data_IF_979416954301
#
_entry.id   IF_979416954301
#
_cell.length_a   1.000
_cell.length_b   1.000
_cell.length_c   1.000
_cell.angle_alpha   90.00
_cell.angle_beta   90.00
_cell.angle_gamma   90.00
#
_symmetry.space_group_name_H-M   'P 1'
#
loop_
_entity.id
_entity.type
_entity.pdbx_description
1 polymer ?
#
# COMPACT_ATOMS: atom_id res chain seq x y z
N UNK A 1 -81.36 -32.92 1.62
CA UNK A 1 -79.98 -33.32 2.65
C UNK A 1 -78.82 -32.45 2.01
N UNK A 2 -79.00 -31.11 2.47
CA UNK A 2 -77.26 -29.57 2.42
C UNK A 2 -76.20 -30.41 2.77
N UNK A 3 -75.03 -30.76 2.20
CA UNK A 3 -74.09 -30.84 2.40
C UNK A 3 -73.30 -29.16 2.13
N UNK A 4 -73.04 -29.14 3.62
CA UNK A 4 -72.49 -27.96 3.84
C UNK A 4 -70.86 -28.33 3.47
N UNK A 5 -69.93 -27.97 2.70
CA UNK A 5 -68.68 -27.46 2.75
C UNK A 5 -68.15 -26.64 3.39
N UNK A 6 -67.75 -27.11 4.73
CA UNK A 6 -66.52 -25.86 5.56
C UNK A 6 -65.49 -25.65 4.59
N UNK A 7 -65.26 -24.74 3.42
CA UNK A 7 -63.89 -24.22 3.04
C UNK A 7 -62.68 -24.20 4.04
N UNK A 8 -62.06 -25.14 5.08
CA UNK A 8 -61.22 -24.50 5.63
C UNK A 8 -59.82 -23.29 5.00
N UNK A 9 -60.51 -22.49 5.78
CA UNK A 9 -59.41 -20.93 5.35
C UNK A 9 -57.39 -21.96 5.30
N UNK A 10 -56.88 -21.60 4.57
CA UNK A 10 -55.58 -21.98 3.97
C UNK A 10 -54.66 -21.18 4.67
N UNK A 11 -54.12 -22.05 5.98
CA UNK A 11 -52.93 -21.03 6.97
C UNK A 11 -51.91 -21.04 5.75
N UNK A 12 -52.18 -19.39 4.77
CA UNK A 12 -51.05 -19.30 3.95
C UNK A 12 -49.96 -18.35 4.59
N UNK A 13 -50.17 -17.86 6.07
CA UNK A 13 -49.30 -17.58 6.52
C UNK A 13 -47.99 -18.01 6.99
N UNK A 14 -47.70 -19.48 7.38
CA UNK A 14 -46.67 -20.14 8.01
C UNK A 14 -45.64 -20.48 7.35
N UNK A 15 -46.01 -20.77 6.02
CA UNK A 15 -44.96 -21.00 4.82
C UNK A 15 -43.88 -19.89 4.34
N UNK A 16 -44.86 -18.72 4.69
CA UNK A 16 -44.31 -17.06 4.37
C UNK A 16 -43.32 -17.00 6.07
N UNK A 17 -43.81 -17.15 6.48
CA UNK A 17 -42.99 -17.37 7.71
C UNK A 17 -41.88 -17.77 8.10
N UNK A 18 -41.97 -19.27 7.56
CA UNK A 18 -40.76 -19.29 7.41
C UNK A 18 -39.37 -19.36 6.49
N UNK A 19 -40.37 -19.30 5.46
CA UNK A 19 -39.69 -18.48 4.18
C UNK A 19 -38.64 -17.35 4.97
N UNK A 20 -39.52 -16.66 5.45
CA UNK A 20 -38.84 -14.83 5.73
C UNK A 20 -38.18 -15.34 6.83
N UNK A 21 -38.39 -16.51 7.58
CA UNK A 21 -37.23 -16.42 8.79
C UNK A 21 -36.32 -17.14 8.65
N UNK A 22 -35.57 -17.89 7.08
CA UNK A 22 -34.70 -18.32 6.11
C UNK A 22 -33.64 -17.64 5.55
N UNK A 23 -34.85 -16.32 4.94
CA UNK A 23 -33.88 -15.20 4.39
C UNK A 23 -33.20 -14.66 5.24
N UNK A 24 -33.82 -14.03 6.86
CA UNK A 24 -33.44 -13.67 7.78
C UNK A 24 -31.75 -14.47 7.99
N UNK A 25 -31.83 -15.68 8.36
CA UNK A 25 -30.66 -16.36 9.04
C UNK A 25 -30.18 -16.15 7.82
N UNK A 26 -29.90 -15.92 6.43
CA UNK A 26 -29.26 -16.03 5.50
C UNK A 26 -28.76 -15.05 5.63
N UNK A 27 -29.14 -13.89 6.13
CA UNK A 27 -29.18 -12.55 6.07
C UNK A 27 -27.19 -12.28 7.38
N UNK A 28 -28.13 -13.22 8.48
CA UNK A 28 -27.68 -12.75 9.48
C UNK A 28 -25.86 -13.48 9.35
N UNK A 29 -25.84 -14.75 8.71
CA UNK A 29 -24.77 -15.47 8.26
C UNK A 29 -24.11 -15.00 7.59
N UNK A 30 -24.56 -14.17 6.39
CA UNK A 30 -24.32 -13.37 5.18
C UNK A 30 -22.91 -12.26 6.33
N UNK A 31 -23.97 -11.70 7.06
CA UNK A 31 -23.37 -10.08 7.51
C UNK A 31 -22.30 -10.72 8.87
N UNK A 32 -22.26 -11.98 9.45
CA UNK A 32 -21.38 -12.63 9.92
C UNK A 32 -20.13 -13.22 9.74
N UNK A 33 -20.20 -13.41 8.83
CA UNK A 33 -19.15 -13.67 8.10
C UNK A 33 -18.45 -12.43 7.32
N UNK A 34 -19.23 -11.43 6.94
CA UNK A 34 -18.67 -10.52 6.67
C UNK A 34 -18.05 -9.34 7.37
N UNK A 35 -18.59 -9.41 8.76
CA UNK A 35 -17.57 -8.89 10.06
C UNK A 35 -16.42 -9.70 10.30
N UNK A 36 -16.67 -11.35 10.21
CA UNK A 36 -15.64 -11.83 10.42
C UNK A 36 -14.67 -11.76 9.46
N UNK A 37 -14.51 -11.31 8.40
CA UNK A 37 -13.55 -11.27 7.39
C UNK A 37 -13.05 -9.91 7.41
N UNK A 38 -13.58 -8.94 7.87
CA UNK A 38 -13.26 -7.41 7.93
C UNK A 38 -12.14 -7.70 9.19
N UNK A 39 -12.76 -8.16 10.64
CA UNK A 39 -12.08 -8.44 11.36
C UNK A 39 -11.15 -8.96 11.44
N UNK A 40 -10.52 -9.79 10.69
CA UNK A 40 -8.86 -10.61 10.00
C UNK A 40 -8.46 -9.43 9.56
N UNK A 41 -8.52 -8.56 8.67
CA UNK A 41 -7.67 -7.29 8.07
C UNK A 41 -7.54 -6.38 9.59
N UNK A 42 -8.75 -5.87 10.48
CA UNK A 42 -8.36 -4.90 11.41
C UNK A 42 -7.28 -5.60 12.52
N UNK A 43 -7.26 -6.53 12.65
CA UNK A 43 -6.35 -6.99 13.42
C UNK A 43 -5.45 -8.05 13.27
N UNK A 44 -4.98 -7.96 11.96
CA UNK A 44 -4.16 -8.73 11.75
C UNK A 44 -2.41 -8.22 11.88
N UNK A 45 -1.66 -8.58 11.75
CA UNK A 45 -0.14 -8.47 12.58
C UNK A 45 0.52 -7.42 12.01
N UNK A 46 -0.12 -7.33 10.21
CA UNK A 46 0.47 -6.23 9.51
C UNK A 46 -0.20 -5.09 10.03
N UNK A 47 -1.18 -4.74 9.89
CA UNK A 47 -2.10 -3.13 10.08
C UNK A 47 -1.70 -3.28 11.60
N UNK A 48 -2.19 -3.19 12.70
CA UNK A 48 -1.25 -3.30 14.16
C UNK A 48 0.21 -3.40 14.31
N UNK A 49 1.24 -3.54 13.23
CA UNK A 49 2.30 -2.95 13.65
C UNK A 49 2.67 -2.25 13.44
N UNK A 50 3.86 -1.60 14.29
CA UNK A 50 4.34 -0.04 14.86
C UNK A 50 5.35 0.63 13.53
N UNK A 51 5.46 -0.29 12.76
CA UNK A 51 6.53 0.32 11.76
C UNK A 51 6.52 -0.59 10.37
N UNK A 52 5.74 0.10 9.94
CA UNK A 52 5.82 -0.97 8.22
C UNK A 52 6.54 0.18 6.91
N UNK A 53 7.16 -0.61 5.90
CA UNK A 53 8.16 -0.07 5.06
C UNK A 53 7.38 -0.57 3.78
N UNK A 54 7.10 0.67 2.80
CA UNK A 54 7.07 0.10 1.36
C UNK A 54 8.04 0.38 0.84
N UNK A 55 8.42 -0.21 0.18
CA UNK A 55 9.66 0.47 -1.19
C UNK A 55 8.51 0.26 -2.80
N UNK A 56 8.82 1.75 -2.98
CA UNK A 56 8.15 1.81 -4.37
C UNK A 56 9.15 2.36 -5.79
N UNK A 57 9.31 1.33 -6.73
CA UNK A 57 10.01 1.84 -7.68
C UNK A 57 8.96 2.92 -8.45
N UNK A 58 8.93 4.07 -9.22
CA UNK A 58 8.68 4.37 -10.29
C UNK A 58 9.29 5.51 -11.19
N UNK A 59 9.42 4.98 -12.17
CA UNK A 59 9.89 5.71 -12.74
C UNK A 59 11.86 5.37 -12.81
N UNK A 60 12.74 6.66 -12.91
CA UNK A 60 13.91 6.90 -11.95
C UNK A 60 14.34 7.34 -10.94
N UNK A 61 12.80 6.75 -9.73
CA UNK A 61 12.91 7.43 -8.25
C UNK A 61 12.21 5.84 -7.66
N UNK A 62 12.94 5.81 -6.79
CA UNK A 62 12.82 5.20 -5.32
C UNK A 62 11.86 5.90 -4.60
N UNK A 63 10.48 5.56 -4.31
CA UNK A 63 9.87 6.04 -2.88
C UNK A 63 9.41 5.28 -1.87
N UNK A 64 10.32 5.52 -0.39
CA UNK A 64 10.35 4.37 0.67
C UNK A 64 9.30 4.88 1.67
N UNK A 65 8.04 4.70 1.50
CA UNK A 65 7.16 4.99 2.38
C UNK A 65 6.86 4.15 3.82
N UNK A 66 6.95 4.74 4.81
CA UNK A 66 6.56 4.64 5.79
C UNK A 66 5.88 4.50 6.70
N UNK A 67 4.86 3.55 7.20
CA UNK A 67 3.75 3.76 7.92
C UNK A 67 4.52 3.71 9.47
N UNK A 68 3.79 4.62 10.15
CA UNK A 68 4.03 4.81 11.68
C UNK A 68 3.05 4.41 12.43
N UNK A 69 2.25 3.50 13.15
CA UNK A 69 1.36 3.20 13.57
C UNK A 69 1.15 4.12 15.01
N UNK A 70 2.27 4.02 15.50
CA UNK A 70 2.50 4.06 17.27
C UNK A 70 2.69 5.58 16.78
N UNK A 71 3.05 6.54 16.24
CA UNK A 71 2.85 7.89 16.02
C UNK A 71 1.60 8.61 15.10
N UNK A 72 1.21 7.74 13.95
CA UNK A 72 0.30 7.88 13.42
C UNK A 72 0.84 8.99 12.46
N UNK A 73 1.81 8.38 11.31
CA UNK A 73 2.21 9.32 10.85
C UNK A 73 2.32 8.50 9.52
N UNK A 74 2.91 8.90 8.22
CA UNK A 74 3.42 8.65 7.31
C UNK A 74 4.16 9.55 6.77
N UNK A 75 5.91 8.99 6.19
CA UNK A 75 7.20 9.72 5.85
C UNK A 75 7.51 9.22 4.30
N UNK A 76 7.49 9.88 3.47
CA UNK A 76 7.90 9.32 2.18
C UNK A 76 8.80 9.78 1.70
N UNK A 77 9.79 9.25 1.66
CA UNK A 77 11.49 9.89 1.80
C UNK A 77 11.37 9.26 0.08
N UNK A 78 12.10 10.55 -0.59
CA UNK A 78 12.42 10.17 -2.50
C UNK A 78 13.60 9.93 -2.32
N UNK A 79 14.72 9.53 -3.19
CA UNK A 79 15.39 9.32 -3.68
C UNK A 79 15.40 8.61 -4.77
N UNK A 80 16.86 9.38 -5.72
CA UNK A 80 16.86 8.85 -7.31
C UNK A 80 17.51 7.51 -7.30
N UNK A 81 16.68 6.82 -8.47
CA UNK A 81 17.83 5.68 -8.95
C UNK A 81 19.10 5.54 -9.20
N UNK A 82 19.86 4.42 -8.48
CA UNK A 82 20.91 4.63 -8.65
C UNK A 82 21.89 5.63 -7.91
N UNK A 83 20.86 6.24 -6.87
CA UNK A 83 22.00 6.96 -5.96
C UNK A 83 22.57 6.09 -4.94
N UNK A 84 24.05 6.43 -4.81
CA UNK A 84 25.32 6.09 -4.29
C UNK A 84 25.44 7.15 -2.82
N UNK A 85 25.64 6.51 -1.43
CA UNK A 85 25.86 7.42 -0.49
C UNK A 85 27.35 6.66 -0.13
N UNK A 86 28.29 8.45 -0.25
CA UNK A 86 29.91 8.22 -0.57
C UNK A 86 30.38 7.09 0.97
N UNK A 87 29.82 7.48 2.40
CA UNK A 87 30.44 7.14 3.51
C UNK A 87 30.00 5.28 3.71
N UNK A 88 28.96 5.09 3.70
CA UNK A 88 28.74 3.79 3.85
C UNK A 88 28.81 2.91 2.29
N UNK A 89 28.57 3.54 1.26
CA UNK A 89 29.35 2.68 0.06
C UNK A 89 27.67 2.32 -0.87
N UNK A 90 26.79 2.27 0.15
CA UNK A 90 25.82 1.55 -0.21
C UNK A 90 24.77 2.63 -1.91
N UNK A 91 24.76 1.49 -2.24
CA UNK A 91 24.05 2.35 -4.10
C UNK A 91 22.36 1.91 -3.82
N UNK A 92 21.01 2.46 -3.90
CA UNK A 92 20.27 2.26 -3.43
C UNK A 92 19.55 2.39 -5.23
N UNK A 93 19.90 1.04 -5.50
CA UNK A 93 18.91 0.86 -6.98
C UNK A 93 18.02 0.07 -6.90
N UNK A 94 17.06 0.34 -8.19
CA UNK A 94 15.94 -0.49 -8.94
C UNK A 94 16.00 -1.76 -9.19
N UNK A 95 17.34 -2.61 -9.45
CA UNK A 95 17.57 -3.50 -9.27
C UNK A 95 16.94 -4.49 -9.02
N UNK A 96 17.11 -4.32 -7.28
CA UNK A 96 16.49 -5.99 -6.37
C UNK A 96 16.13 -4.82 -5.12
N UNK A 97 14.86 -4.67 -5.33
CA UNK A 97 13.66 -3.83 -4.27
C UNK A 97 13.75 -4.13 -2.78
N UNK A 98 14.22 -5.59 -2.69
CA UNK A 98 13.94 -6.21 -1.47
C UNK A 98 15.21 -5.58 -0.90
N UNK A 99 16.74 -5.86 -1.39
CA UNK A 99 17.94 -5.33 -1.33
C UNK A 99 17.92 -3.92 -0.82
N UNK A 100 17.11 -3.37 -2.17
CA UNK A 100 17.01 -1.58 -1.85
C UNK A 100 16.34 -1.50 -0.71
N UNK A 101 15.11 -1.70 -0.07
CA UNK A 101 14.51 -2.27 1.12
C UNK A 101 15.78 -2.05 2.54
N UNK A 102 16.22 -2.84 2.50
CA UNK A 102 17.26 -3.81 3.66
C UNK A 102 18.19 -1.94 3.28
N UNK A 103 18.95 -1.95 3.04
CA UNK A 103 19.80 -1.33 2.88
C UNK A 103 19.43 0.18 2.44
N UNK A 104 18.37 0.48 2.38
CA UNK A 104 17.53 2.25 3.08
C UNK A 104 17.34 2.07 4.57
N UNK A 105 16.86 1.26 4.84
CA UNK A 105 16.79 0.72 6.48
C UNK A 105 17.91 1.27 7.27
N UNK A 106 19.34 0.36 6.71
CA UNK A 106 20.48 -0.02 6.99
C UNK A 106 21.22 1.77 7.44
N UNK A 107 21.01 2.49 5.61
CA UNK A 107 21.42 4.05 5.91
C UNK A 107 20.87 4.88 6.46
N UNK A 108 19.33 4.77 7.11
CA UNK A 108 19.09 5.78 7.85
C UNK A 108 18.74 5.55 9.63
N UNK A 109 19.30 4.01 9.69
CA UNK A 109 19.34 3.62 10.89
C UNK A 109 17.85 3.29 11.62
N UNK A 110 16.98 2.61 10.61
CA UNK A 110 15.60 2.44 10.87
C UNK A 110 15.35 1.13 11.02
N UNK A 111 14.44 0.70 12.15
CA UNK A 111 13.62 -0.68 11.78
C UNK A 111 12.51 -0.74 11.70
N UNK A 112 11.67 -2.22 10.96
CA UNK A 112 10.36 -1.95 10.01
C UNK A 112 9.78 -3.22 10.97
N UNK A 113 8.97 -3.25 11.14
CA UNK A 113 7.75 -5.13 11.12
C UNK A 113 7.85 -5.44 10.10
N UNK A 114 7.33 -5.14 8.89
CA UNK A 114 6.70 -5.52 7.34
C UNK A 114 7.46 -4.53 6.69
N UNK A 115 8.13 -5.24 5.60
CA UNK A 115 8.38 -4.56 4.54
C UNK A 115 8.17 -5.45 3.56
N UNK A 116 7.42 -4.39 2.16
CA UNK A 116 6.43 -4.46 1.25
C UNK A 116 7.19 -3.88 0.19
N UNK A 117 7.29 -4.29 -1.22
CA UNK A 117 8.25 -3.94 -2.73
C UNK A 117 7.22 -3.88 -3.62
N UNK A 118 7.81 -3.52 -4.38
CA UNK A 118 6.60 -3.35 -5.92
C UNK A 118 7.05 -2.31 -7.14
N UNK A 119 7.02 -2.50 -8.06
CA UNK A 119 7.03 -1.80 -9.47
C UNK A 119 5.91 -0.71 -9.33
N UNK A 120 5.83 -0.13 -10.30
CA UNK A 120 5.17 1.03 -10.82
C UNK A 120 5.41 1.40 -12.03
N UNK A 121 4.83 1.50 -13.02
CA UNK A 121 4.62 2.63 -14.13
C UNK A 121 3.45 2.93 -14.38
N UNK A 122 3.11 4.35 -15.27
CA UNK A 122 2.35 4.90 -15.81
C UNK A 122 1.30 4.35 -15.70
N UNK A 123 0.78 3.17 -16.10
CA UNK A 123 -0.20 2.14 -16.67
C UNK A 123 -0.78 1.55 -15.55
N UNK A 124 0.02 0.81 -14.28
CA UNK A 124 -0.23 0.25 -13.62
C UNK A 124 -0.56 1.44 -12.16
N UNK A 125 -0.30 2.29 -12.26
CA UNK A 125 -0.47 3.82 -11.56
C UNK A 125 -1.94 3.98 -11.60
N UNK A 126 -1.84 4.32 -12.42
CA UNK A 126 -3.41 4.81 -13.33
C UNK A 126 -4.18 3.53 -13.04
N UNK A 127 -4.28 2.50 -12.87
CA UNK A 127 -4.98 1.69 -12.70
C UNK A 127 -5.14 1.61 -11.52
N UNK A 128 -4.37 1.69 -10.83
CA UNK A 128 -4.48 1.52 -8.94
C UNK A 128 -5.45 2.73 -8.41
N UNK A 129 -5.03 3.73 -9.10
CA UNK A 129 -5.30 5.37 -8.51
C UNK A 129 -7.32 5.02 -8.87
N UNK A 130 -7.53 4.23 -10.27
CA UNK A 130 -8.80 4.07 -11.13
C UNK A 130 -10.16 3.25 -9.95
N UNK A 131 -8.90 2.57 -9.64
CA UNK A 131 -9.40 1.35 -8.57
C UNK A 131 -9.59 1.94 -7.24
N UNK A 132 -9.13 3.11 -6.21
CA UNK A 132 -8.89 3.60 -5.00
C UNK A 132 -10.04 5.04 -5.60
N UNK A 133 -10.35 4.71 -7.13
CA UNK A 133 -11.56 6.32 -7.18
C UNK A 133 -11.18 7.49 -7.84
N UNK A 134 -10.19 7.77 -7.99
CA UNK A 134 -9.61 8.67 -8.58
C UNK A 134 -9.43 9.39 -10.16
N UNK A 135 -11.05 9.07 -10.52
CA UNK A 135 -10.52 9.20 -11.91
C UNK A 135 -9.76 10.43 -13.09
N UNK A 136 -9.39 11.35 -11.84
CA UNK A 136 -8.62 12.79 -12.71
C UNK A 136 -7.24 12.70 -12.27
N UNK A 137 -6.62 11.90 -11.83
CA UNK A 137 -5.23 11.76 -10.59
C UNK A 137 -4.03 10.79 -11.65
N UNK A 138 -3.14 10.71 -12.10
CA UNK A 138 -2.50 10.58 -12.77
C UNK A 138 -0.72 10.50 -11.99
N UNK A 139 -0.47 9.09 -12.88
CA UNK A 139 1.42 9.10 -12.01
C UNK A 139 1.17 8.92 -10.43
N UNK A 140 2.43 8.58 -9.75
CA UNK A 140 2.57 8.27 -8.31
C UNK A 140 2.51 9.33 -7.21
N UNK A 141 2.12 10.77 -7.46
CA UNK A 141 1.54 12.02 -7.08
C UNK A 141 -0.01 11.44 -6.64
N UNK A 142 -0.74 11.30 -7.77
CA UNK A 142 -2.06 10.94 -7.93
C UNK A 142 -2.43 9.28 -7.10
N UNK A 143 -1.29 8.45 -6.96
CA UNK A 143 -1.50 6.95 -5.93
C UNK A 143 -1.59 7.77 -4.87
N UNK A 144 -0.43 8.40 -4.35
CA UNK A 144 -0.57 9.11 -2.77
C UNK A 144 -1.97 10.28 -2.86
N UNK A 145 -2.30 10.77 -3.41
CA UNK A 145 -3.78 11.49 -3.65
C UNK A 145 -4.92 10.16 -3.55
N UNK A 146 -4.85 9.50 -4.22
CA UNK A 146 -6.23 8.46 -3.93
C UNK A 146 -5.72 8.04 -2.86
N UNK A 147 -5.04 7.35 -2.60
CA UNK A 147 -4.53 6.91 -1.18
C UNK A 147 -4.97 7.46 0.34
N UNK A 148 -4.49 9.01 -0.30
CA UNK A 148 -5.61 9.95 0.71
C UNK A 148 -6.68 9.65 1.13
N UNK A 149 -6.76 10.26 0.40
CA UNK A 149 -8.86 10.35 -0.19
C UNK A 149 -9.62 9.03 -0.28
N UNK A 150 -8.96 7.68 -0.14
CA UNK A 150 -9.53 6.19 -0.07
C UNK A 150 -9.72 6.17 1.43
N UNK A 151 -11.15 6.34 1.66
CA UNK A 151 -11.48 5.43 3.27
C UNK A 151 -11.86 4.31 3.00
N UNK A 152 -11.42 2.88 3.80
CA UNK A 152 -11.55 1.52 3.62
C UNK A 152 -12.56 1.28 4.46
N UNK A 153 -14.13 1.19 3.44
CA UNK A 153 -15.32 0.10 3.38
C UNK A 153 -15.08 -1.04 3.86
N UNK A 154 -16.22 -1.40 5.25
CA UNK A 154 -15.27 -2.92 5.74
C UNK A 154 -16.05 -3.81 4.51
N UNK A 155 -17.19 -3.17 3.56
CA UNK A 155 -17.28 -4.16 2.23
C UNK A 155 -16.05 -3.74 1.59
N UNK A 156 -15.15 -3.20 1.62
CA UNK A 156 -14.37 -2.81 0.32
C UNK A 156 -12.80 -4.11 0.63
N UNK A 157 -12.71 -4.60 1.62
CA UNK A 157 -11.46 -5.67 2.28
C UNK A 157 -11.97 -6.91 1.37
N UNK A 158 -13.36 -7.23 0.96
CA UNK A 158 -13.43 -8.27 -0.29
C UNK A 158 -12.64 -7.70 -1.81
N UNK A 159 -12.48 -6.35 -1.78
CA UNK A 159 -12.16 -6.40 -3.29
C UNK A 159 -10.32 -6.04 -2.72
N UNK A 160 -9.74 -6.38 -1.48
CA UNK A 160 -8.00 -5.96 -1.76
C UNK A 160 -7.57 -6.76 -2.74
N UNK A 161 -7.38 -8.47 -3.19
CA UNK A 161 -7.21 -8.80 -3.83
C UNK A 161 -6.81 -8.34 -5.20
N UNK A 162 -8.04 -7.58 -5.64
CA UNK A 162 -7.69 -6.94 -6.81
C UNK A 162 -7.10 -5.65 -7.19
N UNK A 163 -6.40 -5.35 -6.01
CA UNK A 163 -5.29 -3.94 -6.08
C UNK A 163 -4.02 -4.78 -5.74
N UNK A 164 -3.63 -6.34 -5.13
CA UNK A 164 -2.44 -7.12 -5.29
C UNK A 164 -2.31 -7.35 -6.61
N UNK A 165 -3.58 -8.10 -7.65
CA UNK A 165 -3.11 -8.04 -8.43
C UNK A 165 -3.08 -7.24 -9.88
N UNK A 166 -3.49 -5.63 -9.47
CA UNK A 166 -3.04 -5.17 -10.40
C UNK A 166 -1.73 -4.74 -10.62
N UNK A 167 -0.90 -4.97 -9.22
CA UNK A 167 1.19 -4.65 -8.78
C UNK A 167 1.71 -6.08 -9.57
N UNK A 168 0.54 -7.62 -8.96
CA UNK A 168 1.17 -8.53 -9.41
C UNK A 168 1.02 -9.35 -10.78
N UNK A 169 0.38 -8.49 -11.56
CA UNK A 169 0.12 -8.64 -13.24
C UNK A 169 1.42 -8.10 -13.86
N UNK A 170 2.25 -7.05 -13.48
CA UNK A 170 3.03 -5.85 -14.30
C UNK A 170 4.30 -6.47 -13.38
N UNK A 171 4.86 -6.41 -12.08
CA UNK A 171 5.53 -6.74 -11.14
C UNK A 171 5.69 -8.45 -10.29
N UNK A 172 5.62 -9.47 -10.94
CA UNK A 172 6.04 -10.66 -10.57
C UNK A 172 6.71 -10.90 -9.12
N UNK A 173 7.62 -10.30 -9.02
CA UNK A 173 8.73 -10.42 -7.55
C UNK A 173 8.47 -9.33 -6.65
N UNK A 174 7.23 -8.91 -6.70
CA UNK A 174 6.49 -7.92 -5.72
C UNK A 174 6.20 -9.46 -4.31
N UNK A 175 6.13 -8.48 -3.22
CA UNK A 175 6.02 -9.81 -1.79
C UNK A 175 4.54 -8.62 -1.38
N UNK A 176 4.05 -7.85 -2.11
CA UNK A 176 3.19 -7.09 -1.36
C UNK A 176 1.53 -8.63 -1.79
N UNK A 177 0.95 -7.65 -1.02
CA UNK A 177 -0.52 -8.84 -0.07
C UNK A 177 -1.75 -8.12 0.43
N UNK A 178 -3.17 -8.79 0.71
CA UNK A 178 -4.13 -7.96 0.53
C UNK A 178 -3.83 -7.42 2.50
N UNK A 179 -2.80 -7.94 3.15
CA UNK A 179 -2.47 -7.23 3.97
C UNK A 179 -2.06 -6.20 4.43
N UNK A 180 -0.68 -6.21 3.31
CA UNK A 180 0.21 -4.70 2.70
C UNK A 180 -0.90 -3.71 2.59
N UNK A 181 -1.94 -4.35 1.49
CA UNK A 181 -2.47 -3.18 1.00
C UNK A 181 -3.69 -2.39 1.61
N UNK A 182 -3.98 -3.33 2.93
CA UNK A 182 -5.30 -2.71 3.32
C UNK A 182 -4.27 -1.71 4.81
N UNK A 183 -2.98 -2.32 4.67
CA UNK A 183 -2.41 -1.77 6.05
C UNK A 183 -2.04 -0.03 5.13
N UNK A 184 -1.63 -0.36 3.86
CA UNK A 184 -1.35 1.08 3.67
C UNK A 184 -3.00 2.39 3.00
N UNK A 185 -3.58 1.56 2.72
CA UNK A 185 -4.66 2.57 2.18
C UNK A 185 -5.42 2.78 3.58
N UNK A 186 -5.27 1.99 5.23
CA UNK A 186 -5.76 2.67 6.17
C UNK A 186 -4.56 3.36 6.63
N UNK A 187 -3.78 3.02 6.84
CA UNK A 187 -2.65 4.31 7.27
C UNK A 187 -2.71 5.86 6.73
N UNK A 188 -2.63 5.87 5.49
CA UNK A 188 -3.04 7.41 4.13
C UNK A 188 -4.37 7.80 4.54
N UNK A 189 -5.47 6.86 4.75
CA UNK A 189 -6.66 7.29 4.82
C UNK A 189 -6.45 8.31 6.29
N UNK A 190 -6.28 8.06 7.49
CA UNK A 190 -6.13 8.10 8.83
C UNK A 190 -5.13 8.97 9.26
N UNK A 191 -3.58 9.05 8.95
CA UNK A 191 -2.64 9.35 9.04
C UNK A 191 -2.05 10.95 8.58
N UNK A 192 -1.74 11.98 9.42
CA UNK A 192 -0.64 12.54 9.05
C UNK A 192 0.29 12.37 7.94
N UNK A 193 0.55 13.21 6.67
CA UNK A 193 1.36 12.77 5.51
C UNK A 193 2.77 13.84 5.95
N UNK A 194 3.71 13.19 5.70
CA UNK A 194 5.11 13.81 5.40
C UNK A 194 5.70 13.98 4.26
N UNK A 195 4.96 14.47 2.74
CA UNK A 195 5.51 14.39 1.52
C UNK A 195 6.92 14.49 1.57
N UNK A 196 7.23 13.59 -0.02
CA UNK A 196 8.68 14.10 -0.19
C UNK A 196 9.36 15.29 -0.63
N UNK A 197 8.09 16.49 -0.81
CA UNK A 197 8.75 17.78 -1.06
C UNK A 197 9.63 18.07 0.06
N UNK A 198 9.84 17.27 1.26
CA UNK A 198 10.56 17.44 2.16
C UNK A 198 11.89 16.85 2.90
N UNK A 199 11.31 15.55 1.87
CA UNK A 199 12.16 14.69 2.27
C UNK A 199 12.73 13.72 1.17
N UNK A 200 13.16 14.29 0.54
CA UNK A 200 13.55 14.23 -0.95
C UNK A 200 15.33 14.24 -0.69
N UNK A 201 16.36 13.17 -1.01
CA UNK A 201 17.27 12.93 -0.70
C UNK A 201 18.06 13.79 -2.23
N UNK A 202 18.60 14.80 -2.25
CA UNK A 202 19.20 15.48 -3.54
C UNK A 202 20.91 15.11 -3.60
N UNK A 203 20.98 14.97 -4.68
CA UNK A 203 22.02 14.80 -5.41
C UNK A 203 23.32 15.71 -5.00
N UNK A 204 24.96 15.32 -4.97
CA UNK A 204 25.75 16.11 -4.37
C UNK A 204 25.85 16.84 -6.19
N UNK A 205 25.71 16.41 -7.37
CA UNK A 205 25.72 16.51 -8.59
C UNK A 205 24.38 16.40 -9.29
N UNK A 206 24.31 17.58 -10.47
CA UNK A 206 22.75 17.88 -11.31
C UNK A 206 22.93 16.35 -12.27
N UNK A 207 24.29 16.25 -12.86
CA UNK A 207 25.23 14.96 -13.79
C UNK A 207 26.02 14.32 -12.70
N UNK A 208 25.74 13.03 -13.50
CA UNK A 208 26.54 11.90 -12.51
C UNK A 208 27.78 11.90 -13.10
N UNK A 209 28.90 11.67 -12.01
CA UNK A 209 30.03 11.78 -12.29
C UNK A 209 30.53 10.21 -13.23
N UNK A 210 31.70 10.98 -14.08
CA UNK A 210 31.97 9.87 -15.21
C UNK A 210 33.24 9.79 -14.24
N UNK A 211 33.13 8.13 -13.99
CA UNK A 211 34.70 7.49 -13.75
C UNK A 211 35.16 6.67 -14.35
N UNK A 212 36.41 6.98 -15.31
CA UNK A 212 36.91 6.30 -16.04
C UNK A 212 37.97 5.27 -15.37
N UNK A 213 37.75 4.08 -15.29
CA UNK A 213 38.65 3.09 -15.02
C UNK A 213 39.32 2.20 -16.47
N UNK A 214 40.27 2.27 -16.52
CA UNK A 214 41.03 1.92 -17.58
C UNK A 214 39.89 1.51 -18.94
N UNK A 215 39.58 0.64 -19.51
CA UNK A 215 38.47 1.10 -20.68
C UNK A 215 37.56 1.20 -20.59
N UNK A 216 36.56 1.15 -19.24
CA UNK A 216 35.34 0.97 -18.45
C UNK A 216 34.95 3.15 -18.36
N UNK A 217 33.79 3.21 -19.05
CA UNK A 217 32.75 4.30 -18.29
C UNK A 217 32.05 4.06 -17.34
N UNK A 218 31.60 4.11 -15.57
CA UNK A 218 31.39 3.69 -14.99
C UNK A 218 30.49 5.66 -14.16
N UNK A 219 29.33 5.61 -14.56
CA UNK A 219 28.27 6.98 -14.30
C UNK A 219 27.89 6.73 -12.70
N UNK A 220 28.16 7.42 -11.72
CA UNK A 220 27.66 7.49 -10.54
C UNK A 220 27.38 8.66 -10.13
N UNK A 221 26.12 8.66 -9.47
CA UNK A 221 25.28 9.34 -8.88
C UNK A 221 25.47 9.72 -7.21
N UNK A 222 25.63 10.59 -6.64
CA UNK A 222 26.28 10.50 -4.82
C UNK A 222 25.02 11.15 -4.59
N UNK A 223 24.51 11.04 -3.00
CA UNK A 223 23.76 11.79 -2.65
C UNK A 223 24.45 13.18 -1.82
N UNK A 224 24.10 14.32 -1.71
CA UNK A 224 24.37 14.98 -0.38
C UNK A 224 24.38 14.75 1.15
N UNK A 225 25.43 14.65 1.15
CA UNK A 225 25.73 14.40 2.73
C UNK A 225 24.83 14.77 3.74
N UNK A 226 25.27 16.36 3.85
CA UNK A 226 24.64 17.02 4.78
C UNK A 226 23.42 17.47 4.62
N UNK A 227 22.55 16.99 3.57
CA UNK A 227 21.27 16.81 3.22
C UNK A 227 20.49 15.56 3.81
N UNK A 228 20.89 14.68 3.32
CA UNK A 228 20.90 13.31 4.01
C UNK A 228 20.78 13.15 5.13
N UNK A 229 21.87 13.74 5.94
CA UNK A 229 21.99 13.42 7.72
C UNK A 229 20.94 14.30 7.91
N UNK A 230 20.21 15.79 7.70
CA UNK A 230 19.48 16.38 8.10
C UNK A 230 17.93 15.06 7.56
N UNK A 231 17.87 14.78 6.73
CA UNK A 231 16.47 14.32 6.49
C UNK A 231 16.57 12.61 7.47
N UNK A 232 17.56 12.27 7.72
CA UNK A 232 17.90 10.93 8.66
C UNK A 232 16.67 11.60 10.27
N UNK A 233 17.39 12.41 10.58
CA UNK A 233 17.43 12.70 11.52
C UNK A 233 15.36 13.37 11.47
N UNK A 234 15.04 13.69 10.54
CA UNK A 234 13.57 13.98 10.77
C UNK A 234 12.97 12.65 10.55
N UNK A 235 13.27 11.75 9.96
CA UNK A 235 13.12 10.00 9.66
C UNK A 235 13.06 8.94 10.78
N UNK A 236 13.85 9.19 11.64
CA UNK A 236 14.21 8.69 12.96
C UNK A 236 12.70 8.86 13.90
#
# INVERSE_FOLDING_TARGET
MANVYVGGKRKRGRRIWLILIIIIAILVAFLGFMFYRYNQFVNNPVATSNKITYTVSYDNELYFIRVLNDNRKIMIVKVEDGTTFPESYITLSSENLDKVTNDFLELFDLNSNFNYYFYLNDEVANEFISKLGGSNLKGIDGVFDALKNSEMRFWQVFGLGGYVDIVKNYDRSTNLDEEGVYALINGFSKYSITNYDKLTVPLLLNEPLQINIANQTIERKYANVDAFERIKEIVE
#
